data_IF_199220110331
#
_entry.id   IF_199220110331
#
_cell.length_a   1.000
_cell.length_b   1.000
_cell.length_c   1.000
_cell.angle_alpha   90.00
_cell.angle_beta   90.00
_cell.angle_gamma   90.00
#
_symmetry.space_group_name_H-M   'P 1'
#
loop_
_entity.id
_entity.type
_entity.pdbx_description
1 polymer ?
#
# COMPACT_ATOMS: atom_id res chain seq x y z
N UNK A 1 17.18 31.76 -34.58
CA UNK A 1 17.97 30.44 -34.96
C UNK A 1 17.81 29.31 -33.53
N UNK A 2 17.61 28.81 -33.22
CA UNK A 2 17.10 28.07 -32.32
C UNK A 2 17.27 27.09 -32.18
N UNK A 3 18.48 26.32 -31.86
CA UNK A 3 19.30 25.12 -31.69
C UNK A 3 18.38 23.76 -30.93
N UNK A 4 17.05 23.01 -31.12
CA UNK A 4 16.73 22.59 -30.33
C UNK A 4 17.91 21.43 -29.94
N UNK A 5 18.40 20.84 -28.56
CA UNK A 5 19.02 19.54 -28.33
C UNK A 5 17.85 18.60 -28.32
N UNK A 6 18.29 17.52 -28.95
CA UNK A 6 18.06 16.55 -28.74
C UNK A 6 18.51 15.10 -27.93
N UNK A 7 17.62 14.65 -26.89
CA UNK A 7 18.29 13.63 -26.57
C UNK A 7 18.08 12.24 -27.22
N UNK A 8 19.37 11.50 -27.10
CA UNK A 8 19.20 10.20 -27.63
C UNK A 8 18.57 9.33 -26.81
N UNK A 9 17.36 9.07 -26.92
CA UNK A 9 16.94 7.65 -26.62
C UNK A 9 17.69 6.36 -27.06
N UNK A 10 18.44 5.31 -26.01
CA UNK A 10 18.89 4.26 -26.00
C UNK A 10 18.05 3.39 -26.03
N UNK A 11 17.52 2.26 -27.57
CA UNK A 11 16.54 1.27 -27.20
C UNK A 11 17.78 0.00 -26.75
N UNK A 12 16.58 -0.52 -25.67
CA UNK A 12 16.64 -1.59 -25.55
C UNK A 12 16.05 -2.71 -25.88
N UNK A 13 17.49 -3.43 -27.18
CA UNK A 13 16.68 -4.64 -27.78
C UNK A 13 17.16 -6.01 -26.72
N UNK A 14 15.52 -6.88 -26.62
CA UNK A 14 15.29 -7.90 -25.81
C UNK A 14 15.68 -9.22 -27.40
N UNK A 15 16.86 -9.41 -26.78
CA UNK A 15 17.26 -10.77 -27.46
C UNK A 15 16.52 -11.93 -26.73
N UNK A 16 15.78 -12.68 -27.46
CA UNK A 16 15.31 -14.00 -27.07
C UNK A 16 16.55 -14.96 -27.54
N UNK A 17 16.43 -15.52 -26.58
CA UNK A 17 17.34 -17.27 -26.88
C UNK A 17 16.38 -18.18 -25.86
N UNK A 18 15.66 -18.67 -26.73
CA UNK A 18 15.00 -20.34 -25.98
C UNK A 18 15.80 -21.26 -26.61
N UNK A 19 15.83 -22.62 -25.87
CA UNK A 19 15.93 -23.52 -26.41
C UNK A 19 16.22 -24.55 -25.15
N UNK A 20 15.20 -25.50 -24.93
CA UNK A 20 15.54 -27.51 -24.48
C UNK A 20 15.43 -27.49 -23.59
N UNK A 21 14.86 -28.38 -22.67
CA UNK A 21 14.18 -29.25 -23.22
C UNK A 21 14.62 -30.72 -22.96
N UNK A 22 14.44 -31.33 -21.76
CA UNK A 22 14.52 -32.79 -21.10
C UNK A 22 13.67 -33.41 -20.37
N UNK A 23 12.64 -34.27 -21.05
CA UNK A 23 12.01 -35.18 -20.42
C UNK A 23 12.05 -36.42 -19.96
N UNK A 24 11.96 -37.04 -18.55
CA UNK A 24 11.41 -38.58 -17.78
C UNK A 24 11.69 -38.78 -16.74
N UNK A 25 10.31 -39.32 -16.47
CA UNK A 25 10.48 -41.07 -15.22
C UNK A 25 8.84 -40.56 -14.99
N UNK A 26 7.68 -41.19 -15.11
CA UNK A 26 7.98 -42.15 -15.48
C UNK A 26 7.55 -43.23 -13.75
N UNK A 27 6.33 -43.51 -13.15
CA UNK A 27 5.53 -44.67 -12.66
C UNK A 27 3.98 -44.80 -13.21
N UNK A 28 3.95 -45.86 -12.90
CA UNK A 28 2.33 -46.61 -13.71
C UNK A 28 1.68 -47.06 -12.52
N UNK A 29 0.36 -46.61 -12.52
CA UNK A 29 -0.93 -47.56 -12.13
C UNK A 29 -1.80 -47.28 -12.64
N UNK A 30 -2.25 -48.16 -13.47
CA UNK A 30 -3.60 -48.78 -13.88
C UNK A 30 -4.62 -49.58 -12.94
N UNK A 31 -5.76 -49.17 -13.30
CA UNK A 31 -7.01 -49.80 -12.27
C UNK A 31 -8.00 -49.62 -12.45
N UNK A 32 -8.79 -49.88 -13.91
CA UNK A 32 -10.24 -50.16 -14.07
C UNK A 32 -11.69 -49.59 -13.76
N UNK A 33 -12.49 -49.27 -14.12
CA UNK A 33 -13.77 -50.06 -13.60
C UNK A 33 -15.07 -48.75 -14.23
N UNK A 34 -15.18 -49.66 -15.36
CA UNK A 34 -17.14 -48.91 -16.23
C UNK A 34 -18.06 -48.49 -15.42
N UNK A 35 -19.03 -47.94 -15.62
CA UNK A 35 -20.03 -47.09 -14.93
C UNK A 35 -20.74 -46.43 -16.37
N UNK A 36 -21.68 -46.74 -17.00
CA UNK A 36 -22.51 -46.37 -17.73
C UNK A 36 -23.61 -45.17 -17.07
N UNK A 37 -23.50 -44.24 -17.39
CA UNK A 37 -24.67 -43.32 -16.22
C UNK A 37 -25.12 -42.07 -17.04
N UNK A 38 -25.84 -41.86 -17.83
CA UNK A 38 -25.99 -40.34 -18.52
C UNK A 38 -26.58 -39.28 -17.36
N UNK A 39 -26.63 -38.19 -17.69
CA UNK A 39 -26.76 -37.21 -16.54
C UNK A 39 -26.21 -36.10 -17.45
N UNK A 40 -27.57 -35.13 -17.39
CA UNK A 40 -27.55 -33.95 -18.11
C UNK A 40 -26.59 -32.72 -17.09
N UNK A 41 -26.01 -31.98 -17.72
CA UNK A 41 -25.32 -30.66 -17.11
C UNK A 41 -24.07 -30.48 -16.61
N UNK A 42 -22.96 -30.60 -17.07
CA UNK A 42 -22.21 -29.72 -17.15
C UNK A 42 -21.99 -28.45 -17.33
N UNK A 43 -22.49 -27.91 -16.27
CA UNK A 43 -22.20 -26.07 -16.25
C UNK A 43 -20.99 -26.46 -16.43
N UNK A 44 -20.28 -25.93 -17.74
CA UNK A 44 -18.88 -24.82 -17.44
C UNK A 44 -18.72 -24.71 -16.32
N UNK A 45 -17.40 -24.19 -15.73
CA UNK A 45 -17.36 -23.45 -15.06
C UNK A 45 -16.50 -22.78 -15.87
N UNK A 46 -17.58 -21.34 -15.84
CA UNK A 46 -16.79 -20.10 -16.11
C UNK A 46 -15.51 -19.64 -15.74
N UNK A 47 -14.85 -19.75 -16.55
CA UNK A 47 -12.82 -19.68 -16.99
C UNK A 47 -12.99 -18.44 -15.77
N UNK A 48 -12.86 -17.86 -14.80
CA UNK A 48 -12.07 -16.81 -14.76
C UNK A 48 -12.32 -15.15 -15.36
N UNK A 49 -13.55 -14.57 -14.97
CA UNK A 49 -13.54 -13.30 -15.19
C UNK A 49 -13.51 -13.09 -13.56
N UNK A 50 -12.40 -12.16 -13.10
CA UNK A 50 -12.78 -11.44 -11.77
C UNK A 50 -14.28 -10.59 -11.93
N UNK A 51 -15.24 -10.48 -11.25
CA UNK A 51 -16.10 -9.31 -11.35
C UNK A 51 -15.48 -8.23 -11.86
N UNK A 52 -15.24 -6.83 -11.85
CA UNK A 52 -14.92 -5.69 -11.74
C UNK A 52 -14.74 -5.11 -10.67
N UNK A 53 -15.69 -5.75 -9.62
CA UNK A 53 -15.79 -5.52 -8.33
C UNK A 53 -14.29 -6.48 -7.74
N UNK A 54 -14.08 -7.50 -7.79
CA UNK A 54 -13.27 -8.22 -7.38
C UNK A 54 -11.58 -7.26 -7.62
N UNK A 55 -11.72 -6.86 -8.30
CA UNK A 55 -10.51 -6.21 -8.42
C UNK A 55 -10.38 -4.65 -7.59
N UNK A 56 -11.42 -4.38 -7.34
CA UNK A 56 -11.04 -3.21 -5.92
C UNK A 56 -10.90 -3.84 -4.64
N UNK A 57 -11.05 -5.10 -4.38
CA UNK A 57 -10.15 -5.76 -3.47
C UNK A 57 -8.85 -5.34 -3.13
N UNK A 58 -9.05 -4.78 -1.74
CA UNK A 58 -7.42 -4.77 -1.77
C UNK A 58 -6.36 -5.76 -1.66
N UNK A 59 -5.08 -5.26 -1.98
CA UNK A 59 -4.51 -6.19 -2.14
C UNK A 59 -3.35 -7.05 -0.57
N UNK A 60 -3.21 -8.47 -0.62
CA UNK A 60 -2.26 -8.79 -0.09
C UNK A 60 -0.99 -8.09 0.27
N UNK A 61 -1.04 -8.23 1.79
CA UNK A 61 0.50 -7.36 2.35
C UNK A 61 1.20 -8.42 1.69
N UNK A 62 2.82 -7.55 1.40
CA UNK A 62 3.82 -8.29 1.07
C UNK A 62 4.85 -8.40 2.19
N UNK A 63 4.66 -7.54 3.21
CA UNK A 63 5.56 -8.20 4.34
C UNK A 63 5.32 -6.49 5.10
N UNK A 64 5.81 -6.35 6.60
CA UNK A 64 6.36 -5.03 7.39
C UNK A 64 7.95 -4.77 7.76
N UNK A 65 7.67 -3.29 7.31
CA UNK A 65 8.56 -2.73 7.39
C UNK A 65 8.75 -1.93 8.32
N UNK A 66 9.85 -1.78 9.50
CA UNK A 66 9.89 -0.87 10.76
C UNK A 66 10.81 0.02 10.44
N UNK A 67 9.80 1.37 10.60
CA UNK A 67 10.66 2.65 10.74
C UNK A 67 11.18 2.76 12.05
N UNK A 68 12.60 3.18 12.03
CA UNK A 68 12.98 3.56 14.01
C UNK A 68 13.16 4.70 13.79
N UNK A 69 11.51 5.67 14.25
CA UNK A 69 12.34 7.07 13.89
C UNK A 69 12.79 7.59 15.41
N UNK A 70 14.28 8.55 15.59
CA UNK A 70 14.59 8.78 16.82
C UNK A 70 15.15 10.32 16.65
N UNK A 71 14.39 10.69 17.57
CA UNK A 71 14.94 12.74 17.63
C UNK A 71 15.94 12.71 18.07
N UNK A 72 16.97 12.95 17.26
CA UNK A 72 18.33 13.72 17.94
C UNK A 72 18.34 15.40 18.68
N UNK A 73 17.01 15.78 18.36
CA UNK A 73 17.19 17.37 18.62
C UNK A 73 17.51 17.23 20.06
N UNK A 74 17.40 18.64 20.97
CA UNK A 74 17.56 18.99 22.14
C UNK A 74 16.26 19.33 22.85
N UNK A 75 15.29 19.42 21.64
CA UNK A 75 13.49 19.70 22.02
C UNK A 75 12.93 18.36 22.09
N UNK A 76 11.87 18.31 22.16
CA UNK A 76 10.76 17.61 21.86
C UNK A 76 10.27 17.93 20.24
N UNK A 77 10.04 16.87 19.38
CA UNK A 77 9.15 16.57 17.94
C UNK A 77 8.06 16.29 18.65
N UNK A 78 6.98 16.91 17.45
CA UNK A 78 5.46 16.03 17.39
C UNK A 78 5.18 15.27 16.57
N UNK A 79 4.47 14.47 16.19
CA UNK A 79 4.33 13.27 14.86
C UNK A 79 2.70 12.90 15.27
N UNK A 80 2.00 12.28 14.35
CA UNK A 80 0.48 11.69 14.39
C UNK A 80 0.90 10.80 13.49
N UNK A 81 0.61 9.46 14.13
CA UNK A 81 0.36 8.06 14.04
C UNK A 81 -0.85 7.59 14.64
N UNK A 82 -1.94 7.79 14.70
CA UNK A 82 -3.26 7.22 15.38
C UNK A 82 -3.64 5.94 14.46
N UNK A 83 -2.86 4.84 14.38
CA UNK A 83 -3.28 3.78 13.65
C UNK A 83 -4.04 3.87 12.48
N UNK A 84 -4.78 3.05 12.03
CA UNK A 84 -5.33 3.41 10.97
C UNK A 84 -5.99 4.89 10.28
N UNK A 85 -6.20 5.76 10.97
CA UNK A 85 -6.71 6.77 11.09
C UNK A 85 -5.61 7.93 10.21
N UNK A 86 -3.92 7.36 10.70
CA UNK A 86 -3.37 8.39 9.98
C UNK A 86 -1.96 7.50 10.92
N UNK A 87 -0.94 7.99 9.85
CA UNK A 87 0.62 7.51 9.97
C UNK A 87 1.27 8.90 9.85
N UNK A 88 2.65 8.91 10.87
CA UNK A 88 3.64 9.86 10.45
C UNK A 88 4.68 9.39 9.49
N UNK A 89 4.22 9.01 8.46
CA UNK A 89 4.91 8.42 7.28
C UNK A 89 4.27 8.01 6.01
N UNK A 90 4.70 8.80 4.46
CA UNK A 90 4.06 8.15 3.73
C UNK A 90 5.46 7.42 2.73
N UNK A 91 4.95 6.77 2.04
CA UNK A 91 6.02 6.02 1.38
C UNK A 91 6.01 6.07 -0.19
N UNK A 92 6.97 6.61 -0.75
CA UNK A 92 7.59 6.73 -2.47
C UNK A 92 8.10 5.68 -3.56
N UNK A 93 7.57 5.49 -4.32
CA UNK A 93 9.13 5.08 -5.71
C UNK A 93 9.56 6.13 -5.97
N UNK A 94 10.79 6.79 -5.91
CA UNK A 94 11.78 7.14 -6.67
C UNK A 94 11.12 8.90 -5.91
N UNK A 95 10.74 9.99 -7.02
CA UNK A 95 10.71 10.95 -7.05
C UNK A 95 9.00 11.41 -6.95
N UNK A 96 8.16 10.34 -6.92
CA UNK A 96 6.96 10.36 -6.89
C UNK A 96 5.86 11.12 -5.66
N UNK A 97 4.94 11.58 -5.68
CA UNK A 97 4.68 12.56 -4.63
C UNK A 97 4.50 11.30 -3.74
N UNK A 98 4.92 10.89 -2.45
CA UNK A 98 4.69 9.93 -1.53
C UNK A 98 2.83 10.33 -1.51
N UNK A 99 2.48 8.87 -1.78
CA UNK A 99 1.29 8.70 -1.45
C UNK A 99 1.35 7.67 -0.12
N UNK A 100 0.26 8.44 0.98
CA UNK A 100 0.26 7.80 2.39
C UNK A 100 -1.17 7.17 2.43
N UNK A 101 -0.75 6.26 3.21
CA UNK A 101 -2.50 6.13 3.60
C UNK A 101 -2.73 7.20 4.65
N UNK A 102 -3.21 8.38 4.08
CA UNK A 102 -4.26 8.93 5.02
C UNK A 102 -5.70 8.34 4.90
N UNK A 103 -6.08 6.97 5.36
CA UNK A 103 -7.14 6.12 5.75
C UNK A 103 -7.91 7.85 5.92
N UNK A 104 -8.82 8.25 5.14
CA UNK A 104 -9.27 9.65 5.09
C UNK A 104 -10.89 9.62 6.09
N UNK A 105 -10.11 8.80 7.19
CA UNK A 105 -11.71 8.01 7.79
C UNK A 105 -12.93 7.35 6.69
N UNK A 106 -12.61 7.21 5.79
CA UNK A 106 -13.27 6.18 5.26
C UNK A 106 -12.86 4.80 4.78
N UNK A 107 -14.07 3.55 5.01
CA UNK A 107 -13.26 2.88 4.53
C UNK A 107 -12.69 2.46 3.13
N UNK A 108 -11.76 1.26 3.06
CA UNK A 108 -11.17 1.19 1.67
C UNK A 108 -12.18 0.21 0.29
N UNK A 109 -11.45 0.53 -0.79
CA UNK A 109 -12.49 0.07 -1.54
C UNK A 109 -12.74 -2.07 -1.45
N UNK A 110 -11.37 -2.44 -1.20
CA UNK A 110 -11.79 -4.02 -0.25
C UNK A 110 -12.44 -3.91 0.98
N UNK A 111 -12.89 -3.15 1.98
CA UNK A 111 -13.45 -3.10 2.62
C UNK A 111 -15.13 -3.10 2.42
N UNK A 112 -15.52 -2.03 1.45
CA UNK A 112 -16.82 -2.04 0.56
C UNK A 112 -16.80 -3.54 -0.25
N UNK A 113 -15.93 -3.84 -0.94
CA UNK A 113 -16.23 -5.17 -1.52
C UNK A 113 -16.35 -6.77 -0.35
N UNK A 114 -16.25 -6.75 0.07
CA UNK A 114 -16.50 -7.75 1.71
C UNK A 114 -17.62 -7.26 2.85
N UNK A 115 -17.87 -6.31 2.85
CA UNK A 115 -18.86 -5.33 4.02
C UNK A 115 -20.19 -5.21 3.32
N UNK A 116 -20.93 -4.99 3.71
CA UNK A 116 -22.41 -3.87 3.47
C UNK A 116 -22.53 -2.74 4.42
N UNK A 117 -21.62 -2.45 5.59
CA UNK A 117 -21.54 -1.26 6.37
C UNK A 117 -20.23 -0.20 5.68
N UNK A 118 -20.74 0.99 6.41
CA UNK A 118 -20.09 2.37 6.18
C UNK A 118 -18.37 1.49 7.30
N UNK A 119 -18.03 0.96 7.94
CA UNK A 119 -17.03 0.12 8.12
C UNK A 119 -16.80 0.79 9.53
N UNK A 120 -16.23 0.28 10.43
CA UNK A 120 -15.81 0.64 11.49
C UNK A 120 -14.80 2.08 12.19
N UNK A 121 -14.40 3.25 10.97
CA UNK A 121 -13.43 3.89 11.33
C UNK A 121 -14.43 4.77 12.00
N UNK A 122 -13.83 5.39 13.30
CA UNK A 122 -13.96 6.64 13.72
C UNK A 122 -12.84 7.21 13.95
N UNK A 123 -12.69 8.12 12.66
CA UNK A 123 -11.17 9.13 12.75
C UNK A 123 -11.79 10.20 12.69
N UNK A 124 -12.23 10.28 14.29
CA UNK A 124 -12.41 11.88 15.05
C UNK A 124 -11.23 12.07 15.86
N UNK A 125 -10.83 11.02 16.41
CA UNK A 125 -9.39 11.38 17.36
C UNK A 125 -7.94 12.15 16.78
N UNK A 126 -7.93 13.20 16.59
CA UNK A 126 -6.34 13.96 16.19
C UNK A 126 -5.52 14.10 16.63
N UNK A 127 -4.75 12.99 17.37
CA UNK A 127 -3.79 12.95 18.53
C UNK A 127 -2.53 13.45 18.25
N UNK A 128 -1.76 14.24 18.66
CA UNK A 128 -0.49 14.75 18.17
C UNK A 128 0.63 13.58 19.16
N UNK A 129 1.18 12.96 18.69
CA UNK A 129 2.29 12.11 19.94
C UNK A 129 3.58 12.73 20.46
N UNK A 130 3.95 12.86 21.07
CA UNK A 130 5.54 13.66 21.30
C UNK A 130 6.67 12.83 21.53
N UNK A 131 7.40 12.83 21.14
CA UNK A 131 8.86 12.06 20.65
C UNK A 131 9.71 13.62 21.29
N UNK A 132 10.31 13.00 22.55
CA UNK A 132 11.35 13.85 23.54
C UNK A 132 12.86 13.43 23.15
N UNK A 133 13.54 15.06 23.68
CA UNK A 133 15.29 14.40 23.06
C UNK A 133 16.07 12.99 23.54
N UNK A 134 16.63 12.48 22.27
CA UNK A 134 17.11 11.49 22.43
C UNK A 134 15.93 10.08 22.25
N UNK A 135 14.60 10.41 21.86
CA UNK A 135 14.04 9.19 22.37
C UNK A 135 13.77 8.44 21.02
N UNK A 136 13.32 6.91 21.24
CA UNK A 136 13.02 6.61 19.69
C UNK A 136 11.76 6.09 19.95
N UNK A 137 10.96 6.09 18.72
CA UNK A 137 9.70 5.03 18.13
C UNK A 137 9.72 4.28 17.14
N UNK A 138 9.21 3.37 17.10
CA UNK A 138 9.45 2.08 16.16
C UNK A 138 7.36 2.50 15.17
N UNK A 139 7.75 2.89 14.61
CA UNK A 139 6.53 2.84 12.90
C UNK A 139 6.97 2.07 11.65
N UNK A 140 5.44 0.49 12.02
CA UNK A 140 5.26 -0.35 11.63
C UNK A 140 4.53 0.03 9.68
N UNK A 141 5.70 -0.17 8.83
CA UNK A 141 4.19 -0.18 7.40
C UNK A 141 4.45 -1.52 6.98
N UNK A 142 2.95 -1.70 6.79
CA UNK A 142 2.58 -3.16 6.01
C UNK A 142 2.85 -3.20 4.28
N UNK A 143 3.61 -2.74 3.26
CA UNK A 143 3.96 -2.78 2.00
C UNK A 143 3.07 -2.31 1.55
N UNK A 144 1.85 -1.65 1.51
CA UNK A 144 0.87 -0.97 0.80
C UNK A 144 0.81 0.48 0.87
N UNK A 145 0.52 0.56 -0.44
CA UNK A 145 -0.21 2.61 -0.49
C UNK A 145 -1.67 2.12 -0.95
N UNK A 146 -1.72 3.54 -0.48
CA UNK A 146 -3.37 4.14 -1.08
C UNK A 146 -3.37 4.58 -2.57
N UNK A 147 -4.22 3.78 -3.25
CA UNK A 147 -4.65 4.39 -4.73
C UNK A 147 -5.64 4.66 -4.87
N UNK A 148 -6.24 5.69 -5.38
CA UNK A 148 -7.93 6.04 -5.81
C UNK A 148 -7.91 5.22 -6.88
N UNK A 149 -9.64 4.89 -7.02
CA UNK A 149 -10.31 4.43 -8.04
C UNK A 149 -11.73 4.66 -7.76
N UNK A 150 -12.33 5.11 -9.10
CA UNK A 150 -13.20 5.13 -9.39
C UNK A 150 -13.99 3.53 -9.23
N UNK A 151 -15.49 4.05 -8.57
CA UNK A 151 -16.39 2.43 -8.08
C UNK A 151 -16.79 2.25 -9.39
N UNK A 152 -17.04 1.18 -10.19
CA UNK A 152 -17.90 0.95 -11.39
C UNK A 152 -19.50 1.08 -10.89
N UNK A 153 -20.56 1.64 -11.71
CA UNK A 153 -22.01 1.23 -11.25
C UNK A 153 -22.22 0.09 -10.97
N UNK A 154 -22.08 -1.46 -11.19
CA UNK A 154 -22.22 -2.37 -10.97
C UNK A 154 -22.21 -2.32 -9.63
N UNK A 155 -20.67 -2.00 -8.63
CA UNK A 155 -20.45 -2.39 -7.47
C UNK A 155 -20.58 -1.48 -6.44
N UNK A 156 -21.86 -0.38 -6.70
CA UNK A 156 -22.63 0.64 -5.58
C UNK A 156 -23.62 0.06 -5.98
N UNK A 157 -24.74 -0.78 -7.48
CA UNK A 157 -25.88 -0.69 -7.44
C UNK A 157 -26.88 -1.30 -5.90
N UNK A 158 -27.97 -0.66 -5.81
CA UNK A 158 -28.51 -0.81 -4.39
C UNK A 158 -27.69 -0.67 -3.18
N UNK A 159 -26.55 0.06 -3.13
CA UNK A 159 -25.95 0.26 -1.98
C UNK A 159 -25.40 1.73 -2.23
N UNK A 160 -25.52 2.66 -0.74
CA UNK A 160 -25.50 3.90 -0.65
C UNK A 160 -24.10 4.19 -0.60
N UNK A 161 -22.78 3.57 -1.36
CA UNK A 161 -21.66 3.94 -1.26
C UNK A 161 -20.62 5.14 -2.08
N UNK A 162 -19.62 5.81 -1.73
CA UNK A 162 -19.44 7.17 -2.40
C UNK A 162 -18.83 6.46 -3.66
N UNK A 163 -19.10 7.36 -4.82
CA UNK A 163 -18.53 7.20 -6.56
C UNK A 163 -17.02 6.75 -6.81
N UNK A 164 -16.27 7.02 -5.45
CA UNK A 164 -14.93 6.08 -5.64
C UNK A 164 -14.34 5.92 -4.32
N UNK A 165 -13.76 5.43 -4.08
CA UNK A 165 -12.42 5.25 -3.03
C UNK A 165 -11.28 5.12 -3.43
N UNK A 166 -10.44 4.72 -1.88
CA UNK A 166 -8.86 4.37 -2.25
C UNK A 166 -9.21 2.73 -1.81
N UNK A 167 -8.11 1.88 -2.57
CA UNK A 167 -7.80 0.57 -2.80
C UNK A 167 -6.27 0.75 -2.27
N UNK A 168 -5.92 -0.48 -1.11
CA UNK A 168 -4.43 -0.73 -0.77
C UNK A 168 -3.90 -1.76 -1.81
N UNK A 169 -2.87 -1.08 -2.49
CA UNK A 169 -2.04 -2.17 -3.65
C UNK A 169 -0.22 -1.90 -2.89
N UNK A 170 0.38 -3.07 -3.03
CA UNK A 170 1.15 -3.46 -2.27
C UNK A 170 2.11 -2.98 -3.49
N UNK A 171 3.04 -2.15 -2.99
CA UNK A 171 4.54 -1.85 -3.96
C UNK A 171 5.41 -3.57 -4.23
N UNK A 172 5.76 -3.33 -4.65
CA UNK A 172 7.07 -3.76 -5.60
C UNK A 172 8.37 -3.84 -4.88
N UNK A 173 8.79 -4.92 -4.96
CA UNK A 173 10.43 -5.04 -4.22
C UNK A 173 11.33 -3.72 -5.27
N UNK A 174 11.81 -2.89 -4.32
CA UNK A 174 12.89 -2.13 -4.88
C UNK A 174 13.43 -1.17 -4.13
N UNK A 175 13.81 0.32 -4.52
CA UNK A 175 14.59 1.28 -3.63
C UNK A 175 13.29 2.55 -3.41
N UNK A 176 13.01 2.73 -1.97
CA UNK A 176 11.62 2.99 -1.73
C UNK A 176 12.36 4.31 -0.59
N UNK A 177 11.23 5.61 -0.76
CA UNK A 177 11.39 6.39 0.24
C UNK A 177 10.27 6.83 0.93
N UNK A 178 10.74 6.66 2.25
CA UNK A 178 10.23 6.64 3.35
C UNK A 178 9.85 8.56 4.04
N UNK A 179 8.67 9.24 3.57
CA UNK A 179 8.64 11.08 3.82
C UNK A 179 8.04 10.59 5.63
N UNK A 180 8.96 10.80 6.36
CA UNK A 180 8.01 11.17 7.88
C UNK A 180 7.82 12.90 8.37
N UNK A 181 6.69 12.97 8.48
CA UNK A 181 6.04 14.20 8.92
C UNK A 181 6.27 14.25 9.96
N UNK A 182 6.68 15.08 10.83
CA UNK A 182 6.49 16.06 12.21
C UNK A 182 6.79 17.38 12.31
N UNK A 183 6.78 17.78 13.75
CA UNK A 183 6.30 19.76 13.72
C UNK A 183 7.41 19.54 15.31
N UNK A 184 7.84 20.90 14.71
CA UNK A 184 8.93 21.22 15.96
C UNK A 184 8.17 21.84 16.95
N UNK A 185 7.01 22.19 17.40
CA UNK A 185 6.27 22.90 17.79
C UNK A 185 4.53 22.19 18.22
N UNK A 186 3.49 22.57 18.86
CA UNK A 186 2.03 22.61 18.90
C UNK A 186 1.33 23.22 19.93
N UNK A 187 0.61 23.87 19.23
CA UNK A 187 -0.63 24.57 19.77
C UNK A 187 -1.65 23.96 20.00
N UNK A 188 -1.96 24.65 21.33
CA UNK A 188 -3.33 23.91 21.84
C UNK A 188 -4.06 25.00 22.61
N UNK A 189 -4.09 25.73 21.41
CA UNK A 189 -5.09 26.79 22.18
C UNK A 189 -6.98 26.91 21.61
N UNK A 190 -7.38 25.63 21.01
CA UNK A 190 -8.35 25.32 20.73
C UNK A 190 -8.89 24.14 20.81
N UNK A 191 -8.97 23.83 21.62
CA UNK A 191 -9.22 22.51 22.55
C UNK A 191 -8.80 21.17 21.86
N UNK A 192 -8.43 21.26 20.66
CA UNK A 192 -7.21 20.12 19.89
C UNK A 192 -6.24 21.25 19.99
N UNK A 193 -4.88 19.87 19.75
CA UNK A 193 -3.72 20.53 19.46
C UNK A 193 -2.98 20.25 18.09
N UNK A 194 -3.03 21.29 17.42
CA UNK A 194 -2.74 20.85 16.08
C UNK A 194 -0.69 21.41 15.77
N UNK A 195 0.06 20.55 14.77
CA UNK A 195 1.40 20.97 14.97
C UNK A 195 2.17 22.21 14.05
N UNK A 196 2.96 23.05 14.99
CA UNK A 196 3.16 23.81 14.32
C UNK A 196 4.55 23.43 13.81
N UNK A 197 5.50 24.34 12.73
CA UNK A 197 6.67 24.05 12.16
C UNK A 197 7.10 22.66 12.05
N UNK A 198 6.40 22.61 10.68
CA UNK A 198 6.08 21.46 10.01
C UNK A 198 7.63 20.79 8.88
N UNK A 199 7.85 20.01 9.10
CA UNK A 199 9.00 19.44 8.61
C UNK A 199 8.96 18.17 8.26
N UNK A 200 9.43 17.66 6.91
CA UNK A 200 9.98 16.38 6.40
C UNK A 200 11.11 15.78 6.26
N UNK A 201 11.69 15.17 7.19
CA UNK A 201 12.60 13.68 6.58
C UNK A 201 12.14 12.96 5.48
N UNK A 202 13.02 12.78 5.03
CA UNK A 202 13.25 11.73 3.99
C UNK A 202 14.78 10.41 4.39
N UNK A 203 14.19 9.59 4.02
CA UNK A 203 14.55 8.16 4.06
C UNK A 203 14.51 6.87 2.88
N UNK A 204 15.61 6.72 2.30
CA UNK A 204 15.27 5.65 1.36
C UNK A 204 16.01 4.32 1.67
N UNK A 205 15.54 3.23 1.53
CA UNK A 205 15.51 1.98 2.10
C UNK A 205 15.51 1.04 1.04
N UNK A 206 15.51 -0.26 0.96
CA UNK A 206 15.29 -1.37 0.26
C UNK A 206 14.41 -2.00 0.98
N UNK A 207 13.08 -2.09 -0.44
CA UNK A 207 11.88 -3.40 0.04
C UNK A 207 11.61 -4.57 -0.86
N UNK A 208 11.91 -5.90 0.11
CA UNK A 208 11.43 -6.00 1.44
C UNK A 208 13.02 -5.76 2.47
N UNK A 209 12.73 -4.78 3.02
CA UNK A 209 13.31 -4.42 3.93
C UNK A 209 14.23 -5.81 4.68
N UNK A 210 15.67 -5.56 5.15
CA UNK A 210 16.65 -7.05 5.68
C UNK A 210 16.21 -6.67 7.44
N UNK A 211 16.02 -5.49 7.90
CA UNK A 211 15.58 -5.34 9.33
C UNK A 211 15.14 -3.57 9.29
N UNK A 212 15.59 -2.98 10.74
CA UNK A 212 14.86 -1.99 10.81
C UNK A 212 15.43 -0.77 9.85
N UNK A 213 14.62 0.00 10.10
CA UNK A 213 15.14 1.41 8.53
C UNK A 213 15.13 2.52 10.04
N UNK A 214 16.33 2.77 10.48
CA UNK A 214 16.68 3.78 11.00
C UNK A 214 16.48 5.31 10.17
N UNK A 215 15.42 5.85 11.23
CA UNK A 215 15.63 7.72 10.78
C UNK A 215 15.85 8.49 11.57
N UNK A 216 16.70 9.69 11.61
CA UNK A 216 16.67 10.42 12.72
C UNK A 216 16.39 11.91 12.06
N UNK A 217 15.87 12.38 13.31
CA UNK A 217 15.44 13.75 13.02
C UNK A 217 16.48 15.02 13.39
N UNK A 218 17.09 15.93 13.54
CA UNK A 218 18.24 16.07 13.57
C UNK A 218 17.99 17.96 13.96
#
# INVERSE_FOLDING_TARGET
MTHAMRVPMKSLLVVGLSFLGIALLGCSGGGGGGGDGGGEGGQGGDGGASSQCDELRDEASPGNVVFKLTNNRATPIYYDDNGECSRAFRVSEGDAMPQSPALTGWPTCGWYMDNDDDGPLDCYADELKTLGPNESVELTWDGRVLEHHDLPAECIEGRELPPACDKLVALDAGTLTAHVTFWGDQDCTHDVCVGVDHAIKQQTFSFPAAGTVDIAVE
#
